data_IF_286959428015
#
_entry.id   IF_286959428015
#
_cell.length_a   1.000
_cell.length_b   1.000
_cell.length_c   1.000
_cell.angle_alpha   90.00
_cell.angle_beta   90.00
_cell.angle_gamma   90.00
#
_symmetry.space_group_name_H-M   'P 1'
#
loop_
_entity.id
_entity.type
_entity.pdbx_description
1 polymer ?
#
# COMPACT_ATOMS: atom_id res chain seq x y z
N UNK A 1 -49.97 13.83 62.00
CA UNK A 1 -50.11 13.56 60.38
C UNK A 1 -48.50 13.96 59.93
N UNK A 2 -47.59 13.44 59.24
CA UNK A 2 -46.31 13.57 58.58
C UNK A 2 -46.61 13.39 56.94
N UNK A 3 -46.61 14.98 56.62
CA UNK A 3 -46.40 14.96 54.96
C UNK A 3 -45.17 13.86 54.60
N UNK A 4 -45.48 13.82 53.55
CA UNK A 4 -44.75 12.73 52.50
C UNK A 4 -44.19 13.62 51.40
N UNK A 5 -43.10 14.47 51.56
CA UNK A 5 -42.42 15.30 50.07
C UNK A 5 -41.93 14.06 49.49
N UNK A 6 -42.32 13.53 48.45
CA UNK A 6 -41.68 12.76 46.85
C UNK A 6 -40.84 13.68 46.29
N UNK A 7 -39.35 12.88 46.76
CA UNK A 7 -38.49 13.71 45.87
C UNK A 7 -38.50 12.81 44.87
N UNK A 8 -38.89 13.93 43.30
CA UNK A 8 -38.28 13.08 42.28
C UNK A 8 -37.14 13.22 41.74
N UNK A 9 -36.06 11.95 41.60
CA UNK A 9 -35.05 12.01 41.05
C UNK A 9 -35.03 12.21 39.52
N UNK A 10 -34.38 12.91 39.07
CA UNK A 10 -34.32 13.21 37.43
C UNK A 10 -33.04 12.62 37.08
N UNK A 11 -33.23 11.35 36.28
CA UNK A 11 -32.09 10.50 35.98
C UNK A 11 -31.75 11.10 34.80
N UNK A 12 -30.89 12.33 34.46
CA UNK A 12 -30.30 12.48 32.92
C UNK A 12 -29.23 11.84 32.49
N UNK A 13 -29.97 10.87 31.37
CA UNK A 13 -28.64 10.21 30.79
C UNK A 13 -28.09 10.73 29.84
N UNK A 14 -26.96 11.00 29.96
CA UNK A 14 -25.65 11.62 29.46
C UNK A 14 -25.82 10.84 28.52
N UNK A 15 -25.84 10.70 27.03
CA UNK A 15 -25.76 10.17 26.43
C UNK A 15 -23.95 10.42 25.53
N UNK A 16 -23.27 9.70 25.79
CA UNK A 16 -22.03 9.89 25.09
C UNK A 16 -22.03 9.62 23.75
N UNK A 17 -22.44 10.37 23.01
CA UNK A 17 -22.01 10.27 21.87
C UNK A 17 -20.43 10.20 21.44
N UNK A 18 -19.95 8.99 21.37
CA UNK A 18 -18.43 8.26 21.01
C UNK A 18 -18.38 7.94 19.81
N UNK A 19 -18.05 9.60 19.10
CA UNK A 19 -17.48 10.15 17.34
C UNK A 19 -16.78 8.73 17.53
N UNK A 20 -16.61 8.20 15.92
CA UNK A 20 -15.53 7.34 15.96
C UNK A 20 -14.73 8.42 15.38
N UNK A 21 -13.75 8.27 16.19
CA UNK A 21 -12.29 9.43 16.18
C UNK A 21 -11.27 8.41 15.24
N UNK A 22 -10.98 8.39 14.04
CA UNK A 22 -10.42 7.66 13.91
C UNK A 22 -8.86 7.68 14.72
N UNK A 23 -8.01 6.37 14.70
CA UNK A 23 -7.03 6.04 15.65
C UNK A 23 -5.90 7.28 15.12
N UNK A 24 -5.28 7.53 16.33
CA UNK A 24 -4.37 8.58 15.84
C UNK A 24 -3.27 8.27 15.30
N UNK A 25 -2.74 8.77 14.55
CA UNK A 25 -1.81 8.63 13.50
C UNK A 25 -0.54 8.58 14.39
N UNK A 26 0.19 7.79 14.19
CA UNK A 26 1.50 7.22 14.85
C UNK A 26 1.84 6.00 16.18
N UNK A 27 1.01 5.29 15.99
CA UNK A 27 0.86 3.42 16.73
C UNK A 27 1.22 2.92 15.69
N UNK A 28 2.43 2.74 15.09
CA UNK A 28 3.17 1.54 14.14
C UNK A 28 2.30 -0.05 14.69
N UNK A 29 1.11 -0.32 14.29
CA UNK A 29 0.01 -1.42 14.73
C UNK A 29 0.14 -2.59 13.92
N UNK A 30 1.08 -2.61 12.36
CA UNK A 30 1.04 -3.57 11.94
C UNK A 30 1.54 -4.89 11.85
N UNK A 31 2.51 -5.50 11.95
CA UNK A 31 2.46 -7.04 12.07
C UNK A 31 2.49 -6.91 13.80
N UNK A 32 2.07 -6.28 14.68
CA UNK A 32 1.64 -6.64 15.69
C UNK A 32 0.15 -6.83 16.32
N UNK A 33 -0.58 -6.27 15.05
CA UNK A 33 -2.06 -6.81 15.06
C UNK A 33 -2.38 -8.26 14.34
N UNK A 34 -2.65 -9.22 14.86
CA UNK A 34 -2.72 -10.44 13.77
C UNK A 34 -4.54 -10.39 13.34
N UNK A 35 -5.41 -9.41 13.92
CA UNK A 35 -6.50 -9.25 13.27
C UNK A 35 -6.80 -8.27 11.92
N UNK A 36 -5.47 -7.24 11.74
CA UNK A 36 -5.45 -6.92 10.54
C UNK A 36 -5.51 -7.60 9.26
N UNK A 37 -4.15 -9.08 9.89
CA UNK A 37 -3.55 -10.15 8.75
C UNK A 37 -4.49 -10.53 8.33
N UNK A 38 -5.21 -10.65 9.77
CA UNK A 38 -6.90 -11.66 9.23
C UNK A 38 -7.79 -11.19 7.97
N UNK A 39 -8.38 -9.93 8.78
CA UNK A 39 -8.77 -8.92 7.32
C UNK A 39 -8.58 -9.09 6.20
N UNK A 40 -7.54 -8.76 5.70
CA UNK A 40 -6.68 -8.86 4.09
C UNK A 40 -6.58 -10.27 3.96
N UNK A 41 -6.51 -10.89 4.50
CA UNK A 41 -6.19 -12.63 4.22
C UNK A 41 -8.19 -13.34 3.79
N UNK A 42 -8.91 -12.40 4.03
CA UNK A 42 -10.87 -12.65 3.37
C UNK A 42 -10.76 -11.61 2.58
N UNK A 43 -10.35 -10.75 2.38
CA UNK A 43 -10.36 -9.50 1.30
C UNK A 43 -10.08 -10.49 -0.22
N UNK A 44 -10.92 -9.56 -0.63
CA UNK A 44 -10.51 -9.85 -2.33
C UNK A 44 -9.96 -8.86 -3.40
N UNK A 45 -8.40 -8.84 -3.55
CA UNK A 45 -7.63 -7.97 -4.12
C UNK A 45 -8.35 -6.70 -5.16
N UNK A 46 -9.10 -6.31 -5.23
CA UNK A 46 -9.72 -5.60 -6.03
C UNK A 46 -9.28 -5.29 -7.17
N UNK A 47 -9.76 -4.55 -8.27
CA UNK A 47 -9.46 -4.54 -9.81
C UNK A 47 -9.76 -3.42 -10.06
N UNK A 48 -9.83 -2.39 -10.86
CA UNK A 48 -8.47 -2.51 -11.38
C UNK A 48 -7.95 -1.53 -9.98
N UNK A 49 -6.50 -2.01 -9.31
CA UNK A 49 -5.38 -1.57 -8.44
C UNK A 49 -4.96 0.07 -8.75
N UNK A 50 -4.34 0.74 -7.78
CA UNK A 50 -4.43 2.00 -8.06
C UNK A 50 -3.07 1.86 -9.12
N UNK A 51 -2.83 3.06 -9.49
CA UNK A 51 -1.95 3.05 -10.31
C UNK A 51 -0.70 3.49 -9.70
N UNK A 52 0.29 3.22 -9.15
CA UNK A 52 1.53 3.58 -8.03
C UNK A 52 2.48 4.46 -8.36
N UNK A 53 2.19 4.94 -9.35
CA UNK A 53 2.87 6.70 -9.27
C UNK A 53 1.82 7.60 -10.02
N UNK A 54 2.00 8.56 -9.44
CA UNK A 54 0.75 9.94 -9.40
C UNK A 54 0.94 10.20 -10.92
N UNK A 55 -0.06 10.70 -11.24
CA UNK A 55 -0.45 11.54 -12.83
C UNK A 55 -0.35 10.90 -13.80
N UNK A 56 0.59 9.39 -13.60
CA UNK A 56 0.18 7.87 -14.34
C UNK A 56 -0.86 7.62 -14.95
N UNK A 57 -1.13 7.37 -16.19
CA UNK A 57 -2.64 7.04 -16.44
C UNK A 57 -2.09 6.06 -17.13
N UNK A 58 -3.86 4.64 -17.17
CA UNK A 58 -3.29 3.65 -18.04
C UNK A 58 -3.05 2.93 -19.63
N UNK A 59 -3.01 4.42 -20.27
CA UNK A 59 -2.49 4.63 -21.55
C UNK A 59 -0.99 4.83 -21.22
N UNK A 60 -0.68 5.13 -20.19
CA UNK A 60 1.25 5.42 -20.19
C UNK A 60 1.64 4.26 -19.44
N UNK A 61 1.14 2.93 -18.87
CA UNK A 61 1.62 1.91 -19.03
C UNK A 61 1.99 1.00 -19.89
N UNK A 62 3.26 0.18 -19.47
CA UNK A 62 3.69 -0.52 -20.59
C UNK A 62 3.71 -1.44 -20.08
N UNK A 63 3.63 -3.33 -20.69
CA UNK A 63 3.53 -4.45 -19.65
C UNK A 63 4.90 -4.55 -20.19
N UNK A 64 5.63 -4.61 -19.91
CA UNK A 64 7.55 -5.07 -18.91
C UNK A 64 7.47 -5.99 -18.82
N UNK A 65 6.63 -6.78 -18.28
CA UNK A 65 6.53 -8.42 -17.59
C UNK A 65 7.39 -9.66 -18.54
N UNK A 66 8.85 -10.16 -17.72
CA UNK A 66 9.19 -10.99 -18.66
C UNK A 66 10.22 -10.78 -19.66
N UNK A 67 10.54 -9.50 -19.50
CA UNK A 67 11.78 -8.93 -20.15
C UNK A 67 12.82 -9.30 -19.80
N UNK A 68 14.02 -9.75 -20.36
CA UNK A 68 14.87 -10.17 -20.28
C UNK A 68 15.91 -9.11 -19.06
N UNK A 69 16.52 -9.74 -18.45
CA UNK A 69 16.97 -8.78 -17.49
C UNK A 69 18.52 -9.07 -17.67
N UNK A 70 19.79 -8.14 -16.72
CA UNK A 70 21.08 -8.64 -16.58
C UNK A 70 21.18 -9.98 -16.19
N UNK A 71 22.16 -10.99 -15.92
CA UNK A 71 22.70 -12.88 -15.51
C UNK A 71 21.34 -13.51 -15.35
N UNK A 72 20.82 -13.44 -16.61
CA UNK A 72 19.68 -14.39 -17.28
C UNK A 72 18.51 -14.01 -16.63
N UNK A 73 18.21 -13.05 -15.98
CA UNK A 73 17.03 -13.30 -14.76
C UNK A 73 15.74 -12.45 -15.72
N UNK A 74 14.22 -12.94 -15.57
CA UNK A 74 13.67 -12.47 -15.94
C UNK A 74 12.78 -11.30 -15.41
N UNK A 75 12.12 -10.09 -15.93
CA UNK A 75 11.58 -9.25 -15.27
C UNK A 75 10.07 -9.80 -14.36
N UNK A 76 10.16 -9.34 -13.05
CA UNK A 76 9.28 -9.99 -12.12
C UNK A 76 8.81 -8.77 -11.86
N UNK A 77 8.11 -8.03 -12.60
CA UNK A 77 7.20 -6.95 -12.45
C UNK A 77 7.04 -5.83 -13.19
N UNK A 78 6.42 -5.12 -13.52
CA UNK A 78 6.46 -3.93 -14.91
C UNK A 78 7.59 -2.19 -14.06
N UNK A 79 8.11 -1.21 -14.65
CA UNK A 79 8.59 -0.27 -14.86
C UNK A 79 7.70 0.90 -15.33
N UNK A 80 7.45 1.96 -13.91
CA UNK A 80 6.82 2.86 -14.55
C UNK A 80 7.59 4.28 -14.55
N UNK A 81 7.60 4.74 -15.96
CA UNK A 81 8.63 6.27 -15.66
C UNK A 81 8.14 7.08 -15.28
N UNK A 82 8.63 7.88 -14.32
CA UNK A 82 8.31 9.06 -14.38
C UNK A 82 9.30 10.42 -13.85
N UNK A 83 9.49 11.04 -13.52
CA UNK A 83 10.71 12.15 -12.87
C UNK A 83 10.62 12.06 -11.81
N UNK A 84 12.06 11.92 -11.44
CA UNK A 84 12.74 11.54 -10.23
C UNK A 84 12.37 12.85 -8.61
N UNK A 85 11.21 12.26 -8.06
CA UNK A 85 10.71 13.13 -6.64
C UNK A 85 9.03 12.72 -7.36
N UNK A 86 8.54 12.58 -8.28
CA UNK A 86 7.26 11.87 -8.07
C UNK A 86 6.52 11.15 -7.26
N UNK A 87 5.11 11.26 -6.67
CA UNK A 87 4.74 10.12 -5.87
C UNK A 87 4.67 9.24 -6.06
N UNK A 88 5.17 8.42 -5.05
CA UNK A 88 4.89 6.70 -5.21
C UNK A 88 3.80 6.16 -4.22
N UNK A 89 2.35 5.74 -4.72
CA UNK A 89 1.32 5.54 -4.23
C UNK A 89 1.62 4.27 -3.46
N UNK A 90 0.43 3.71 -2.84
CA UNK A 90 0.18 2.31 -2.81
C UNK A 90 -1.03 2.09 -3.75
N UNK A 91 -0.65 1.16 -4.14
CA UNK A 91 -1.01 0.00 -5.24
C UNK A 91 -3.18 -0.21 -4.46
N UNK A 92 -2.82 -0.67 -3.25
CA UNK A 92 -4.05 -1.13 -2.14
C UNK A 92 -3.42 -0.85 -1.14
N UNK A 93 -4.57 -0.86 -0.69
CA UNK A 93 -4.42 -1.11 1.01
C UNK A 93 -3.97 -1.63 1.80
N UNK A 94 -3.60 -1.69 2.77
CA UNK A 94 -2.69 -3.14 3.48
C UNK A 94 -1.42 -2.57 4.37
N UNK A 95 -0.63 -3.69 4.94
CA UNK A 95 0.06 -3.22 5.97
C UNK A 95 1.58 -3.03 5.27
N UNK A 96 2.27 -1.78 5.49
CA UNK A 96 3.39 -2.01 5.40
C UNK A 96 4.58 -3.04 6.11
N UNK A 97 4.81 -3.66 5.05
CA UNK A 97 5.66 -4.99 5.73
C UNK A 97 7.02 -5.09 5.93
N UNK A 98 7.67 -4.24 5.00
CA UNK A 98 9.07 -3.89 5.28
C UNK A 98 9.43 -2.33 4.74
N UNK A 99 10.43 -2.15 5.51
CA UNK A 99 11.19 -0.73 4.17
C UNK A 99 12.50 -0.68 4.82
N UNK A 100 13.37 -0.85 3.54
CA UNK A 100 14.83 -1.10 3.62
C UNK A 100 15.70 -1.06 2.18
N UNK A 101 16.51 -1.45 2.16
CA UNK A 101 17.70 -1.54 1.27
C UNK A 101 17.90 -2.61 0.50
N UNK A 102 18.13 -2.78 -0.77
CA UNK A 102 18.80 -4.19 -1.46
C UNK A 102 19.62 -3.66 -2.57
N UNK A 103 20.60 -5.02 -3.11
CA UNK A 103 21.46 -4.91 -4.07
C UNK A 103 20.55 -4.40 -5.40
N UNK A 104 19.46 -5.14 -5.49
CA UNK A 104 19.02 -4.96 -7.24
C UNK A 104 17.73 -3.80 -6.80
N UNK A 105 16.57 -3.18 -5.91
CA UNK A 105 15.98 -2.71 -6.09
C UNK A 105 16.09 -1.18 -5.50
N UNK A 106 17.43 -0.99 -4.76
CA UNK A 106 17.98 -0.24 -3.80
C UNK A 106 16.94 0.31 -2.79
N UNK A 107 16.33 1.50 -2.68
CA UNK A 107 15.03 1.53 -1.49
C UNK A 107 13.76 0.93 -1.76
N UNK A 108 13.39 0.03 -0.90
CA UNK A 108 12.49 -0.41 -1.26
C UNK A 108 11.78 -0.86 -0.01
N UNK A 109 10.18 -0.64 -0.47
CA UNK A 109 9.11 -0.59 0.63
C UNK A 109 8.30 -2.33 -0.37
N UNK A 110 7.97 -2.96 0.76
CA UNK A 110 7.06 -3.79 0.97
C UNK A 110 5.36 -3.97 1.37
N UNK A 111 4.08 -4.26 0.51
CA UNK A 111 2.97 -3.84 1.39
C UNK A 111 2.14 -5.24 1.41
N UNK A 112 1.83 -5.68 2.31
CA UNK A 112 0.96 -6.72 2.77
C UNK A 112 -0.59 -6.34 2.00
N UNK A 113 -1.15 -6.91 1.13
CA UNK A 113 -2.90 -6.33 0.68
C UNK A 113 -3.77 -7.39 0.87
N UNK A 114 -5.08 -6.98 0.53
CA UNK A 114 -5.45 -8.26 0.39
C UNK A 114 -5.38 -9.39 -0.16
N UNK A 115 -6.20 -10.71 0.24
CA UNK A 115 -5.57 -12.12 -0.09
C UNK A 115 -4.31 -12.17 0.56
N UNK A 116 -3.35 -11.79 1.52
CA UNK A 116 -1.92 -11.27 1.53
C UNK A 116 -0.88 -11.09 0.57
N UNK A 117 -1.38 -10.76 -0.49
CA UNK A 117 -0.54 -10.24 -2.06
C UNK A 117 0.69 -9.46 -1.47
N UNK A 118 1.55 -9.44 -2.08
CA UNK A 118 2.93 -8.91 -1.32
C UNK A 118 3.32 -7.82 -2.58
N UNK A 119 3.23 -6.60 -2.28
CA UNK A 119 3.77 -5.42 -3.43
C UNK A 119 4.26 -5.07 -3.20
N UNK A 120 5.54 -4.74 -4.38
CA UNK A 120 7.08 -4.96 -3.74
C UNK A 120 7.11 -2.86 -4.78
N UNK A 121 7.90 -2.41 -4.00
CA UNK A 121 7.93 -0.95 -4.91
C UNK A 121 9.57 -0.67 -4.65
N UNK A 122 10.40 -0.29 -5.59
CA UNK A 122 11.73 -0.56 -5.80
C UNK A 122 12.12 0.84 -6.43
N UNK A 123 13.37 0.56 -6.58
CA UNK A 123 14.13 2.23 -6.95
C UNK A 123 14.06 3.27 -6.52
N UNK A 124 12.81 3.40 -5.62
CA UNK A 124 12.56 4.29 -4.73
C UNK A 124 13.74 5.53 -4.79
N UNK A 125 13.93 7.23 -4.50
CA UNK A 125 14.85 8.37 -4.25
C UNK A 125 14.30 8.69 -2.30
N UNK A 126 13.57 8.57 -1.94
CA UNK A 126 12.76 8.55 -0.77
C UNK A 126 11.54 7.52 -0.17
N UNK A 127 11.24 7.87 1.05
CA UNK A 127 10.33 7.26 1.60
C UNK A 127 9.79 8.42 2.26
N UNK A 128 7.91 8.06 2.39
CA UNK A 128 7.10 9.41 2.73
C UNK A 128 7.35 9.39 4.63
N UNK A 129 7.87 10.38 4.90
CA UNK A 129 8.34 10.55 6.26
C UNK A 129 7.70 9.77 7.66
N UNK A 130 6.07 9.99 7.18
CA UNK A 130 5.07 9.50 7.96
C UNK A 130 5.23 7.72 7.54
N UNK A 131 5.48 7.29 6.80
CA UNK A 131 5.80 5.63 6.66
C UNK A 131 6.67 5.11 7.44
N UNK A 132 6.14 3.95 8.55
CA UNK A 132 6.97 3.04 8.83
C UNK A 132 6.36 1.12 8.73
N UNK A 133 7.71 0.34 8.68
CA UNK A 133 7.57 -0.51 9.35
C UNK A 133 6.03 -1.18 10.19
N UNK A 134 5.18 -1.52 9.63
CA UNK A 134 3.53 -1.62 10.82
C UNK A 134 2.39 -0.98 10.29
N UNK A 135 2.66 0.17 9.84
CA UNK A 135 1.68 0.65 9.53
C UNK A 135 0.43 0.28 8.61
N UNK A 136 -0.44 0.60 8.78
CA UNK A 136 -1.72 0.75 7.84
C UNK A 136 -1.46 2.04 6.52
N UNK A 137 -1.84 1.46 5.47
CA UNK A 137 -2.12 2.38 4.73
C UNK A 137 -2.86 2.23 3.46
N UNK A 138 -3.43 3.35 3.03
CA UNK A 138 -4.84 3.00 2.29
C UNK A 138 -4.74 3.26 0.59
N UNK A 139 -4.82 2.61 -0.05
CA UNK A 139 -4.91 2.80 -1.82
C UNK A 139 -4.64 4.05 -2.06
N UNK A 140 -4.01 4.45 -3.04
CA UNK A 140 -3.29 6.01 -3.19
C UNK A 140 -2.71 6.58 -2.43
N UNK A 141 -2.63 6.34 -1.18
CA UNK A 141 -1.48 7.17 0.22
C UNK A 141 -0.28 7.00 -0.50
N UNK A 142 0.40 8.40 -0.65
CA UNK A 142 1.74 8.40 -0.91
C UNK A 142 2.30 7.67 0.17
N UNK A 143 3.34 7.11 -0.19
CA UNK A 143 4.39 6.02 0.26
C UNK A 143 5.74 6.37 0.53
N UNK A 144 6.56 7.08 -0.76
CA UNK A 144 7.72 7.06 -1.19
C UNK A 144 7.61 8.31 -2.49
N UNK A 145 8.73 8.35 -3.12
CA UNK A 145 9.00 9.14 -4.32
C UNK A 145 10.33 8.42 -5.36
N UNK A 146 9.31 8.59 -6.78
CA UNK A 146 10.58 7.92 -7.74
C UNK A 146 11.73 8.20 -7.83
N UNK A 147 12.62 7.05 -7.77
CA UNK A 147 14.00 7.53 -7.76
C UNK A 147 14.67 6.48 -9.13
N UNK A 148 15.73 5.90 -8.96
CA UNK A 148 16.84 5.32 -9.92
C UNK A 148 18.02 4.35 -8.70
N UNK A 149 17.52 4.46 -7.81
CA UNK A 149 18.51 3.58 -6.67
C UNK A 149 18.72 2.00 -7.21
N UNK A 150 19.73 1.41 -6.26
CA UNK A 150 20.00 -0.02 -6.89
C UNK A 150 20.65 -0.26 -8.20
N UNK A 151 20.07 -1.33 -8.82
CA UNK A 151 20.51 -1.50 -10.02
C UNK A 151 20.37 -0.51 -11.25
N UNK A 152 19.25 0.39 -11.24
CA UNK A 152 18.43 1.40 -11.65
C UNK A 152 19.45 2.61 -12.03
N UNK A 153 20.27 2.66 -11.21
CA UNK A 153 21.32 3.95 -10.95
C UNK A 153 21.73 4.52 -12.45
N UNK A 154 21.97 3.65 -13.85
CA UNK A 154 22.06 4.21 -14.98
C UNK A 154 20.99 4.08 -15.92
N UNK A 155 20.07 3.89 -15.39
CA UNK A 155 18.69 4.25 -16.09
C UNK A 155 18.18 5.36 -15.97
N UNK A 156 17.31 5.86 -17.01
CA UNK A 156 16.10 7.16 -16.56
C UNK A 156 15.29 6.77 -15.41
N UNK A 157 14.76 7.69 -14.51
CA UNK A 157 14.11 7.39 -13.52
C UNK A 157 12.57 6.57 -13.40
N UNK A 158 12.37 5.60 -12.99
CA UNK A 158 11.05 5.04 -12.60
C UNK A 158 11.00 4.09 -11.41
N UNK A 159 9.64 3.83 -10.98
CA UNK A 159 9.13 3.00 -10.44
C UNK A 159 9.00 1.16 -10.80
N UNK A 160 10.03 0.53 -10.45
CA UNK A 160 9.32 -0.94 -10.35
C UNK A 160 8.64 -1.38 -9.28
N UNK A 161 7.36 -2.19 -10.03
CA UNK A 161 6.45 -2.82 -9.06
C UNK A 161 5.74 -4.29 -9.66
N UNK A 162 5.88 -5.00 -8.46
CA UNK A 162 5.87 -5.88 -8.62
C UNK A 162 4.56 -6.51 -7.88
N UNK A 163 4.08 -7.71 -7.76
CA UNK A 163 3.14 -8.20 -7.21
C UNK A 163 3.64 -9.70 -6.76
N UNK A 164 3.40 -10.43 -5.90
CA UNK A 164 3.57 -11.45 -5.32
C UNK A 164 2.53 -12.41 -4.67
N UNK A 165 2.38 -13.59 -5.07
CA UNK A 165 1.48 -14.41 -4.15
C UNK A 165 2.28 -15.57 -3.52
N UNK A 166 1.65 -16.09 -2.20
CA UNK A 166 2.02 -17.24 -1.81
C UNK A 166 2.18 -18.45 -2.27
N UNK A 167 2.79 -19.08 -2.47
CA UNK A 167 3.18 -20.77 -3.52
C UNK A 167 2.78 -20.15 -4.82
N UNK A 168 2.58 -19.01 -5.68
CA UNK A 168 2.61 -18.94 -7.22
C UNK A 168 4.13 -18.01 -7.26
N UNK A 169 4.34 -16.93 -6.70
CA UNK A 169 5.27 -16.12 -6.52
C UNK A 169 5.17 -14.55 -7.45
N UNK A 170 6.33 -14.30 -8.60
CA UNK A 170 5.81 -13.23 -9.01
C UNK A 170 4.80 -13.23 -9.46
N UNK A 171 3.77 -12.39 -9.95
CA UNK A 171 2.64 -12.17 -11.06
C UNK A 171 2.55 -11.07 -11.88
N UNK A 172 2.10 -11.00 -12.87
CA UNK A 172 2.21 -10.25 -13.62
C UNK A 172 1.16 -9.01 -13.36
N UNK A 173 1.85 -7.34 -12.71
CA UNK A 173 0.97 -6.54 -12.27
C UNK A 173 0.16 -5.80 -13.19
N UNK A 174 0.60 -6.00 -14.53
CA UNK A 174 -0.17 -4.87 -15.65
C UNK A 174 -1.74 -5.43 -15.80
N UNK A 175 -2.13 -6.08 -15.75
CA UNK A 175 -3.68 -6.80 -15.54
C UNK A 175 -4.35 -6.43 -14.77
N UNK A 176 -3.82 -6.37 -13.25
CA UNK A 176 -4.48 -5.48 -12.37
C UNK A 176 -4.02 -4.47 -12.29
N UNK A 177 -3.62 -2.98 -13.06
CA UNK A 177 -3.80 -2.08 -12.92
C UNK A 177 -4.48 -1.50 -13.83
N UNK A 178 -4.92 -2.53 -14.87
CA UNK A 178 -5.92 -1.83 -15.99
C UNK A 178 -7.43 -2.30 -15.25
N UNK A 179 -8.28 -1.51 -15.75
CA UNK A 179 -9.73 -1.78 -15.96
C UNK A 179 -10.06 -2.59 -17.18
N UNK A 180 -11.03 -3.56 -16.83
CA UNK A 180 -11.47 -4.48 -18.15
C UNK A 180 -12.30 -3.44 -19.13
N UNK A 181 -11.81 -3.56 -20.48
CA UNK A 181 -12.51 -2.61 -21.43
C UNK A 181 -13.61 -3.90 -21.47
N UNK A 182 -14.65 -3.02 -20.82
CA UNK A 182 -16.12 -3.92 -21.13
C UNK A 182 -16.56 -4.03 -22.82
N UNK A 183 -16.49 -4.99 -23.14
CA UNK A 183 -16.61 -5.35 -24.42
C UNK A 183 -18.21 -5.14 -24.79
#
# INVERSE_FOLDING_TARGET
>A
MPNLSASLLLITVLILLSGCQPPPSGESAGWKSPYLYWQLRKETLSQPLTIPVEGVTQRQLNDTWGASRSAGRKHEGIDIFAQRGTPVLSATRGIVRNIGTNNLGGKVIWITGPELSQHYYAHLDEYAEHIQAGDWVEAGEVIAYVGNTGNAKSTPPHLHYGIYFSGQGATNPYPYLKAEELK
#
